data_IF_699061368421
#
_entry.id   IF_699061368421
#
_cell.length_a   1.000
_cell.length_b   1.000
_cell.length_c   1.000
_cell.angle_alpha   90.00
_cell.angle_beta   90.00
_cell.angle_gamma   90.00
#
_symmetry.space_group_name_H-M   'P 1'
#
loop_
_entity.id
_entity.type
_entity.pdbx_description
1 polymer ?
#
# COMPACT_ATOMS: atom_id res chain seq x y z
N UNK A 1 -29.57 33.21 -19.68
CA UNK A 1 -30.01 31.93 -18.60
C UNK A 1 -30.86 31.03 -19.47
N UNK A 2 -29.82 30.12 -20.45
CA UNK A 2 -28.63 29.34 -20.30
C UNK A 2 -29.13 27.89 -19.53
N UNK A 3 -30.39 27.45 -20.76
CA UNK A 3 -30.85 25.89 -20.01
C UNK A 3 -29.85 25.39 -20.41
N UNK A 4 -28.62 25.54 -21.90
CA UNK A 4 -27.68 24.41 -21.81
C UNK A 4 -26.98 24.79 -21.10
N UNK A 5 -26.56 25.32 -20.29
CA UNK A 5 -25.72 25.15 -19.30
C UNK A 5 -26.14 24.53 -18.27
N UNK A 6 -27.01 25.11 -17.73
CA UNK A 6 -28.14 23.67 -16.87
C UNK A 6 -27.88 21.88 -17.09
N UNK A 7 -27.74 21.91 -18.77
CA UNK A 7 -28.11 20.65 -19.21
C UNK A 7 -26.71 19.99 -18.90
N UNK A 8 -25.82 20.88 -19.36
CA UNK A 8 -24.25 20.75 -19.48
C UNK A 8 -23.75 20.19 -18.06
N UNK A 9 -23.76 20.77 -16.79
CA UNK A 9 -24.04 20.76 -15.34
C UNK A 9 -24.70 19.19 -14.93
N UNK A 10 -25.56 19.01 -15.29
CA UNK A 10 -26.48 18.09 -15.17
C UNK A 10 -25.66 16.43 -15.54
N UNK A 11 -25.26 17.09 -17.13
CA UNK A 11 -24.45 15.86 -17.96
C UNK A 11 -23.55 15.52 -17.04
N UNK A 12 -22.37 16.53 -16.93
CA UNK A 12 -20.83 16.60 -16.26
C UNK A 12 -20.86 15.91 -14.82
N UNK A 13 -22.18 15.68 -14.00
CA UNK A 13 -22.55 15.34 -12.25
C UNK A 13 -23.16 14.03 -12.89
N UNK A 14 -23.60 13.74 -13.80
CA UNK A 14 -24.12 12.19 -13.70
C UNK A 14 -23.08 11.12 -14.60
N UNK A 15 -22.24 11.65 -15.23
CA UNK A 15 -20.69 10.85 -15.86
C UNK A 15 -19.96 11.47 -14.61
N UNK A 16 -19.91 12.05 -13.37
CA UNK A 16 -19.12 12.25 -12.20
C UNK A 16 -19.13 11.11 -11.43
N UNK A 17 -21.03 10.73 -11.45
CA UNK A 17 -21.39 9.19 -10.48
C UNK A 17 -21.13 8.25 -11.25
N UNK A 18 -20.80 8.31 -12.60
CA UNK A 18 -20.31 6.93 -13.08
C UNK A 18 -19.30 6.84 -12.91
N UNK A 19 -18.62 7.69 -13.15
CA UNK A 19 -16.64 7.26 -12.94
C UNK A 19 -16.79 6.93 -10.75
N UNK A 20 -17.04 7.87 -10.25
CA UNK A 20 -17.51 8.03 -8.73
C UNK A 20 -17.85 6.63 -8.34
N UNK A 21 -17.08 5.30 -9.01
CA UNK A 21 -17.42 4.32 -8.04
C UNK A 21 -16.83 4.75 -6.89
N UNK A 22 -17.55 4.94 -5.71
CA UNK A 22 -16.87 4.88 -3.95
C UNK A 22 -16.52 3.41 -3.91
N UNK A 23 -15.76 2.58 -4.71
CA UNK A 23 -15.54 1.09 -4.80
C UNK A 23 -14.00 1.35 -4.52
N UNK A 24 -13.04 0.99 -3.54
CA UNK A 24 -11.60 0.49 -3.16
C UNK A 24 -11.62 -0.13 -4.40
N UNK A 25 -10.59 0.52 -4.97
CA UNK A 25 -9.95 -0.38 -6.39
C UNK A 25 -9.10 -1.46 -5.83
N UNK A 26 -9.96 -2.52 -5.94
CA UNK A 26 -9.54 -3.66 -5.60
C UNK A 26 -7.99 -3.59 -6.52
N UNK A 27 -6.70 -3.58 -6.41
CA UNK A 27 -5.72 -3.23 -6.99
C UNK A 27 -5.57 -4.71 -7.65
N UNK A 28 -5.50 -4.87 -9.04
CA UNK A 28 -5.62 -6.74 -9.81
C UNK A 28 -4.33 -7.12 -9.25
N UNK A 29 -4.65 -8.33 -8.87
CA UNK A 29 -3.31 -9.21 -8.38
C UNK A 29 -2.62 -9.09 -9.07
N UNK A 30 -2.12 -8.42 -10.30
CA UNK A 30 -1.30 -8.32 -11.24
C UNK A 30 -0.48 -6.87 -11.11
N UNK A 31 -1.05 -5.95 -10.73
CA UNK A 31 -0.75 -4.73 -10.28
C UNK A 31 0.45 -5.24 -8.67
N UNK A 32 -0.51 -5.39 -7.91
CA UNK A 32 0.18 -6.05 -6.61
C UNK A 32 1.64 -7.32 -6.74
N UNK A 33 1.93 -7.67 -8.06
CA UNK A 33 2.82 -8.43 -8.06
C UNK A 33 4.03 -7.75 -8.84
N UNK A 34 3.48 -6.79 -9.32
CA UNK A 34 4.59 -5.66 -9.80
C UNK A 34 5.34 -4.92 -8.73
N UNK A 35 3.90 -4.49 -7.73
CA UNK A 35 4.52 -3.59 -6.20
C UNK A 35 5.30 -4.30 -5.68
N UNK A 36 4.84 -5.66 -5.41
CA UNK A 36 5.47 -6.94 -4.33
C UNK A 36 7.07 -6.87 -5.09
N UNK A 37 7.34 -7.05 -5.96
CA UNK A 37 8.37 -7.51 -6.44
C UNK A 37 9.61 -6.18 -6.03
N UNK A 38 9.45 -4.87 -6.67
CA UNK A 38 9.91 -4.01 -6.37
C UNK A 38 10.18 -3.29 -5.03
N UNK A 39 9.25 -3.81 -4.17
CA UNK A 39 9.40 -3.48 -2.81
C UNK A 39 9.92 -4.38 -2.25
N UNK A 40 10.04 -5.82 -2.36
CA UNK A 40 11.12 -6.61 -2.10
C UNK A 40 12.11 -6.74 -2.24
N UNK A 41 12.71 -6.41 -3.43
CA UNK A 41 14.18 -5.94 -3.98
C UNK A 41 14.48 -4.75 -3.09
N UNK A 42 13.77 -3.38 -3.65
CA UNK A 42 14.53 -2.98 -2.54
C UNK A 42 14.55 -2.55 -1.29
N UNK A 43 13.72 -3.74 -0.48
CA UNK A 43 13.52 -3.73 1.05
C UNK A 43 14.78 -4.81 1.52
N UNK A 44 14.82 -5.76 0.66
CA UNK A 44 15.75 -6.63 0.73
C UNK A 44 16.87 -6.70 2.16
N UNK A 45 17.53 -5.82 2.29
CA UNK A 45 18.26 -5.22 3.41
C UNK A 45 17.93 -5.75 4.79
N UNK A 46 16.42 -4.94 4.65
CA UNK A 46 15.88 -4.34 5.89
C UNK A 46 15.28 -5.92 6.81
N UNK A 47 15.14 -7.23 6.06
CA UNK A 47 15.42 -8.81 6.33
C UNK A 47 17.07 -8.89 7.42
N UNK A 48 17.80 -8.23 6.38
CA UNK A 48 19.12 -8.42 7.56
C UNK A 48 19.64 -7.47 7.91
N UNK A 49 17.97 -6.61 8.94
CA UNK A 49 18.97 -5.79 9.82
C UNK A 49 19.31 -4.76 9.46
N UNK A 50 19.62 -4.08 8.15
CA UNK A 50 20.44 -3.19 7.40
C UNK A 50 19.12 -1.99 7.44
N UNK A 51 20.53 -1.07 7.52
CA UNK A 51 19.58 0.69 7.38
C UNK A 51 19.18 0.59 5.70
N UNK A 52 17.14 0.98 6.12
CA UNK A 52 17.12 1.18 4.59
C UNK A 52 17.14 1.84 3.33
N UNK A 53 17.22 2.26 2.38
CA UNK A 53 18.02 2.63 1.65
C UNK A 53 16.98 3.91 1.14
N UNK A 54 16.93 4.98 0.71
CA UNK A 54 16.02 6.29 0.22
C UNK A 54 14.81 5.67 -0.69
N UNK A 55 14.81 4.49 -1.43
CA UNK A 55 14.01 3.85 -2.52
C UNK A 55 13.30 2.98 -1.60
N UNK A 56 14.02 2.20 -0.73
CA UNK A 56 13.10 1.51 0.24
C UNK A 56 12.20 2.03 0.42
N UNK A 57 12.66 3.24 1.46
CA UNK A 57 11.74 4.14 2.44
C UNK A 57 10.37 4.51 1.76
N UNK A 58 10.59 5.22 -0.18
CA UNK A 58 9.58 5.32 -0.89
C UNK A 58 8.73 4.24 -1.29
N UNK A 59 9.22 3.13 -1.65
CA UNK A 59 8.49 2.10 -1.41
C UNK A 59 7.63 1.60 -0.45
N UNK A 60 7.99 1.90 0.83
CA UNK A 60 7.18 1.52 1.94
C UNK A 60 6.00 2.40 2.16
N UNK A 61 6.29 3.65 1.79
CA UNK A 61 5.28 5.19 1.98
C UNK A 61 3.75 4.75 0.84
N UNK A 62 4.39 4.14 -0.60
CA UNK A 62 3.61 4.39 -1.76
C UNK A 62 2.81 3.17 -1.70
N UNK A 63 3.60 2.13 -1.50
CA UNK A 63 2.68 0.39 -1.35
C UNK A 63 1.70 0.13 -1.19
N UNK A 64 0.62 -0.10 -1.71
CA UNK A 64 -0.51 -0.75 -0.49
C UNK A 64 -0.59 -2.10 0.07
N UNK A 65 -0.94 -1.79 1.44
CA UNK A 65 -0.88 -3.00 2.59
C UNK A 65 -1.62 -4.24 1.42
N UNK A 66 -2.60 -3.95 0.80
CA UNK A 66 -3.42 -5.01 0.41
C UNK A 66 -2.64 -6.04 -0.35
N UNK A 67 -1.29 -5.08 -1.56
CA UNK A 67 -0.57 -5.93 -1.94
C UNK A 67 0.34 -7.33 -1.35
N UNK A 68 0.10 -6.63 0.03
CA UNK A 68 1.66 -6.75 0.87
C UNK A 68 1.03 -7.87 1.62
N UNK A 69 0.34 -7.91 2.58
CA UNK A 69 0.01 -8.44 3.47
C UNK A 69 0.06 -9.89 3.03
N UNK A 70 -1.10 -10.07 2.28
CA UNK A 70 -1.12 -11.63 1.58
C UNK A 70 0.59 -11.84 1.38
N UNK A 71 1.51 -11.56 0.78
CA UNK A 71 2.39 -12.42 0.90
C UNK A 71 3.43 -12.60 2.15
N UNK A 72 2.95 -12.36 3.30
CA UNK A 72 3.47 -12.13 4.63
C UNK A 72 3.45 -13.79 4.92
N UNK A 73 4.03 -14.52 4.49
CA UNK A 73 3.67 -15.99 5.03
C UNK A 73 4.34 -16.28 5.98
N UNK A 74 3.80 -17.37 6.87
CA UNK A 74 5.15 -17.88 8.37
C UNK A 74 6.24 -18.12 7.91
N UNK A 75 6.83 -18.40 6.87
CA UNK A 75 8.42 -18.71 6.53
C UNK A 75 8.60 -17.55 6.20
N UNK A 76 8.44 -16.24 5.89
CA UNK A 76 9.02 -14.99 5.56
C UNK A 76 8.93 -14.78 6.96
N UNK A 77 7.64 -14.52 7.35
CA UNK A 77 7.48 -13.84 8.92
C UNK A 77 8.64 -14.24 9.75
N UNK A 78 9.45 -15.45 10.20
CA UNK A 78 10.17 -16.65 10.36
C UNK A 78 11.36 -15.54 10.44
N UNK A 79 11.89 -14.99 8.84
CA UNK A 79 13.02 -14.28 8.83
C UNK A 79 13.52 -12.75 9.38
N UNK A 80 11.80 -11.99 9.33
CA UNK A 80 11.67 -10.91 9.82
C UNK A 80 12.03 -10.53 11.12
N UNK A 81 13.15 -9.81 11.50
CA UNK A 81 12.30 -8.83 13.24
C UNK A 81 11.13 -7.88 12.92
N UNK A 82 9.87 -8.28 13.54
CA UNK A 82 8.91 -7.17 13.84
C UNK A 82 8.85 -5.94 14.17
N UNK A 83 9.60 -5.89 15.35
CA UNK A 83 9.98 -4.57 16.24
C UNK A 83 11.02 -3.98 15.39
N UNK A 84 11.91 -4.48 14.32
CA UNK A 84 12.95 -3.84 13.82
C UNK A 84 12.28 -3.07 12.35
N UNK A 85 11.14 -3.92 11.92
CA UNK A 85 10.77 -4.00 10.44
C UNK A 85 9.65 -2.38 10.27
N UNK A 86 8.86 -2.41 11.86
CA UNK A 86 7.84 -1.51 12.48
C UNK A 86 8.60 0.06 12.54
N UNK A 87 9.81 -0.01 13.36
CA UNK A 87 10.66 0.70 13.47
C UNK A 87 11.20 1.59 12.30
N UNK A 88 11.86 0.76 11.24
CA UNK A 88 12.11 0.93 9.68
C UNK A 88 11.11 1.83 9.33
N UNK A 89 10.11 1.16 9.15
CA UNK A 89 8.44 1.41 8.03
C UNK A 89 7.80 3.41 8.89
N UNK A 90 8.11 3.27 10.31
CA UNK A 90 7.82 4.57 10.94
C UNK A 90 9.11 5.32 10.67
N UNK A 91 10.31 5.30 10.56
CA UNK A 91 11.12 6.32 10.73
C UNK A 91 11.09 6.33 9.27
N UNK A 92 10.30 5.49 7.75
CA UNK A 92 10.34 6.06 6.58
C UNK A 92 9.56 6.97 6.52
N UNK A 93 8.53 7.40 7.86
CA UNK A 93 7.26 8.07 7.99
C UNK A 93 5.92 7.50 7.10
N UNK A 94 5.81 6.17 7.30
CA UNK A 94 4.60 5.34 7.21
C UNK A 94 3.92 5.23 8.83
N UNK A 95 2.89 5.66 9.25
CA UNK A 95 2.43 4.91 10.05
C UNK A 95 1.69 3.46 10.48
N UNK A 96 2.54 2.91 11.47
CA UNK A 96 1.75 1.78 11.49
C UNK A 96 0.78 1.08 12.33
N UNK A 97 -0.08 1.09 12.79
CA UNK A 97 -1.59 0.99 13.58
C UNK A 97 -0.66 -0.19 14.64
N UNK A 98 -0.81 0.02 16.10
CA UNK A 98 -1.23 -1.10 17.00
C UNK A 98 -1.75 -2.38 16.47
N UNK A 99 -1.43 -3.39 16.89
CA UNK A 99 -1.79 -4.49 16.72
C UNK A 99 -2.19 -4.74 15.47
N UNK A 100 -1.76 -4.52 14.23
CA UNK A 100 -1.76 -4.22 12.93
C UNK A 100 -1.62 -5.72 12.68
N UNK A 101 -2.89 -6.68 12.27
CA UNK A 101 -2.50 -8.07 11.11
C UNK A 101 -2.08 -7.43 9.97
N UNK A 102 -0.86 -8.42 9.45
CA UNK A 102 -1.01 -8.18 7.77
C UNK A 102 0.00 -9.67 7.74
N UNK A 103 -0.59 -10.52 7.09
CA UNK A 103 -1.08 -11.88 7.03
C UNK A 103 0.03 -12.97 8.19
N UNK A 104 1.03 -13.52 8.29
CA UNK A 104 1.27 -14.29 9.15
C UNK A 104 1.88 -13.11 10.11
N UNK A 105 2.11 -12.13 10.10
CA UNK A 105 2.70 -11.11 11.41
C UNK A 105 1.55 -9.92 11.73
N UNK A 106 1.80 -9.70 13.10
CA UNK A 106 0.99 -8.89 14.08
C UNK A 106 2.09 -8.10 14.60
N UNK A 107 1.81 -6.86 14.32
CA UNK A 107 2.70 -5.79 15.16
C UNK A 107 1.95 -5.74 16.47
N UNK A 108 2.83 -5.11 17.74
CA UNK A 108 2.61 -5.08 18.26
C UNK A 108 1.88 -3.58 18.87
#
# INVERSE_FOLDING_TARGET
>A
MDGKRGYLFLLVALISMLNGGGGVRAESAAECKGERNILVNACKGVIRQKSPTPYCCQRLRVTHVNCVCPIITPQLAALIDVNYATKVIQGCGRQVPRHFKCGSITTR
#
